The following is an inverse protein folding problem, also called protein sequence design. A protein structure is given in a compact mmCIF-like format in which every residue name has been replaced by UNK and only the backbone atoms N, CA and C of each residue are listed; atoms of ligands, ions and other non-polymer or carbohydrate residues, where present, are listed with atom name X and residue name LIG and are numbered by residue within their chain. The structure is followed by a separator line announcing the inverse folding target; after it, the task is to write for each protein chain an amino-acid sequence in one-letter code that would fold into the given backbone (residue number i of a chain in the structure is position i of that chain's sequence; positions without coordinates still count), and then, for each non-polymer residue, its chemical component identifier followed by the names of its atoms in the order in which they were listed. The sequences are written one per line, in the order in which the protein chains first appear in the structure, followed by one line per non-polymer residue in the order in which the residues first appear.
data_IF_463776118592
#
_entry.id   IF_463776118592
#
_cell.length_a   1.000
_cell.length_b   1.000
_cell.length_c   1.000
_cell.angle_alpha   90.00
_cell.angle_beta   90.00
_cell.angle_gamma   90.00
#
_symmetry.space_group_name_H-M   'P 1'
#
loop_
_entity.id
_entity.type
_entity.pdbx_description
1 polymer ?
#
# COMPACT_ATOMS: atom_id res chain seq x y z
N UNK A 1 -15.53 -13.40 -14.86
CA UNK A 1 -14.54 -13.61 -14.24
C UNK A 1 -13.58 -14.14 -14.86
N UNK A 2 -13.15 -14.92 -15.75
CA UNK A 2 -12.18 -15.23 -16.41
C UNK A 2 -10.75 -14.00 -16.96
N UNK A 3 -11.81 -13.11 -17.25
CA UNK A 3 -10.93 -11.74 -17.75
C UNK A 3 -10.51 -11.15 -16.83
N UNK A 4 -11.25 -10.62 -15.81
CA UNK A 4 -11.11 -10.02 -14.75
C UNK A 4 -9.54 -10.88 -14.27
N UNK A 5 -9.27 -12.20 -13.89
CA UNK A 5 -8.40 -12.53 -13.24
C UNK A 5 -7.08 -12.72 -14.51
N UNK A 6 -7.19 -12.61 -15.71
CA UNK A 6 -6.33 -12.46 -16.62
C UNK A 6 -5.46 -11.11 -16.08
N UNK A 7 -6.25 -10.30 -16.31
CA UNK A 7 -5.93 -8.70 -16.02
C UNK A 7 -5.09 -8.34 -14.36
N UNK A 8 -5.38 -9.06 -13.65
CA UNK A 8 -4.76 -9.12 -12.29
C UNK A 8 -3.67 -9.85 -12.75
N UNK A 9 -3.61 -10.98 -13.02
CA UNK A 9 -2.46 -11.44 -13.16
C UNK A 9 -1.66 -11.01 -14.38
N UNK A 10 -1.76 -10.01 -15.44
CA UNK A 10 -0.98 -9.27 -16.23
C UNK A 10 -0.65 -7.84 -14.94
N UNK A 11 -0.84 -7.71 -14.27
CA UNK A 11 -0.72 -6.17 -13.35
C UNK A 11 0.03 -7.02 -12.47
N UNK A 12 -0.28 -8.66 -11.69
CA UNK A 12 1.18 -8.71 -11.07
C UNK A 12 2.35 -8.96 -11.46
N UNK A 13 2.11 -9.63 -12.60
CA UNK A 13 3.91 -9.66 -13.25
C UNK A 13 4.05 -8.29 -13.94
N UNK A 14 3.70 -7.24 -13.85
CA UNK A 14 4.22 -5.61 -14.28
C UNK A 14 5.20 -5.84 -12.95
N UNK A 15 4.51 -5.95 -11.52
CA UNK A 15 5.04 -5.87 -10.37
C UNK A 15 6.28 -6.74 -10.25
N UNK A 16 6.05 -8.06 -10.79
CA UNK A 16 7.17 -9.07 -10.40
C UNK A 16 8.62 -8.73 -11.48
N UNK A 17 8.30 -7.81 -12.48
CA UNK A 17 9.73 -7.46 -13.46
C UNK A 17 10.36 -6.32 -12.70
N UNK A 18 11.74 -6.40 -13.14
CA UNK A 18 12.35 -5.34 -13.22
C UNK A 18 12.47 -3.98 -13.90
N UNK A 19 11.43 -3.16 -13.67
CA UNK A 19 11.66 -2.03 -14.21
C UNK A 19 12.48 -1.05 -13.45
N UNK A 20 12.80 -0.01 -14.42
CA UNK A 20 12.94 1.66 -13.36
C UNK A 20 11.79 2.22 -13.65
N UNK A 21 11.54 3.32 -12.22
CA UNK A 21 10.31 4.14 -12.16
C UNK A 21 9.41 4.46 -13.49
N UNK A 22 10.22 4.61 -14.09
CA UNK A 22 9.58 5.91 -15.62
C UNK A 22 8.58 4.43 -16.37
N UNK A 23 9.78 3.12 -16.26
CA UNK A 23 9.52 2.39 -16.94
C UNK A 23 8.22 1.74 -16.74
N UNK A 24 8.02 1.48 -15.14
CA UNK A 24 6.83 1.11 -14.67
C UNK A 24 5.61 2.01 -14.70
N UNK A 25 5.45 3.48 -14.19
CA UNK A 25 4.71 3.74 -14.81
C UNK A 25 3.81 3.76 -16.30
N UNK A 26 4.69 3.57 -17.49
CA UNK A 26 4.49 3.41 -19.12
C UNK A 26 3.91 1.60 -18.89
N UNK A 27 4.29 0.83 -18.38
CA UNK A 27 3.53 -0.53 -18.27
C UNK A 27 2.47 -0.34 -17.51
N UNK A 28 2.21 0.29 -16.31
CA UNK A 28 0.98 -0.11 -15.45
C UNK A 28 0.04 1.09 -16.45
N UNK A 29 0.26 2.30 -17.15
CA UNK A 29 -0.52 3.06 -18.30
C UNK A 29 -0.75 2.39 -19.44
N UNK A 30 0.33 1.33 -20.01
CA UNK A 30 -0.38 0.56 -21.07
C UNK A 30 -1.59 -0.39 -20.61
N UNK A 31 -1.42 -0.93 -19.12
CA UNK A 31 -2.46 -2.26 -18.47
C UNK A 31 -3.50 -1.51 -18.34
N UNK A 32 -3.47 0.07 -17.55
CA UNK A 32 -5.02 0.34 -17.45
C UNK A 32 -5.57 0.82 -18.18
N UNK A 33 -4.61 1.18 -20.03
CA UNK A 33 -5.21 1.23 -21.31
C UNK A 33 -6.35 -0.30 -21.60
N UNK A 34 -5.94 -1.29 -21.36
CA UNK A 34 -6.37 -2.12 -22.01
C UNK A 34 -7.39 -3.15 -21.33
N UNK A 35 -7.46 -2.35 -19.70
CA UNK A 35 -8.49 -2.71 -18.71
C UNK A 35 -10.08 -1.46 -19.21
N UNK A 36 -9.43 -0.44 -19.23
CA UNK A 36 -10.32 0.54 -20.22
C UNK A 36 -10.71 0.09 -21.60
N UNK A 37 -10.58 -0.86 -22.49
CA UNK A 37 -11.14 -1.09 -23.37
C UNK A 37 -11.39 -2.48 -23.36
N UNK A 38 -11.65 -3.27 -22.32
CA UNK A 38 -12.31 -4.18 -21.66
C UNK A 38 -13.66 -3.77 -20.92
N UNK A 39 -14.56 -4.63 -21.31
CA UNK A 39 -16.37 -4.01 -20.95
C UNK A 39 -16.31 -4.17 -19.71
N UNK A 40 -14.89 -4.25 -18.84
CA UNK A 40 -14.90 -4.61 -17.28
C UNK A 40 -15.14 -2.98 -16.43
N UNK A 41 -16.22 -2.66 -16.14
CA UNK A 41 -16.77 -1.06 -15.63
C UNK A 41 -16.22 -0.97 -14.02
N UNK A 42 -16.29 -2.15 -13.35
CA UNK A 42 -15.94 -2.80 -12.01
C UNK A 42 -14.29 -2.68 -11.88
N UNK A 43 -13.44 -2.47 -12.88
CA UNK A 43 -12.46 -1.63 -12.32
C UNK A 43 -11.92 -0.20 -12.17
N UNK A 44 -13.03 0.23 -12.98
CA UNK A 44 -13.19 2.28 -13.06
C UNK A 44 -12.66 2.88 -12.12
N UNK A 45 -13.18 2.57 -10.61
CA UNK A 45 -12.94 3.25 -9.45
C UNK A 45 -11.56 2.64 -9.02
N UNK A 46 -11.14 1.28 -9.03
CA UNK A 46 -9.50 1.09 -9.18
C UNK A 46 -8.50 1.85 -9.82
N UNK A 47 -9.00 1.81 -11.17
CA UNK A 47 -7.67 2.39 -12.46
C UNK A 47 -7.91 3.93 -11.71
N UNK A 48 -9.13 4.66 -11.00
CA UNK A 48 -8.52 6.24 -10.83
C UNK A 48 -8.24 6.39 -9.90
N UNK A 49 -7.92 5.38 -9.01
CA UNK A 49 -6.80 4.96 -7.29
C UNK A 49 -5.32 5.17 -8.18
N UNK A 50 -5.27 4.28 -9.36
CA UNK A 50 -3.78 3.98 -10.09
C UNK A 50 -3.64 5.32 -10.57
N UNK A 51 -4.58 6.14 -11.17
CA UNK A 51 -3.71 7.17 -12.09
C UNK A 51 -3.64 8.35 -11.13
N UNK A 52 -4.19 8.39 -10.11
CA UNK A 52 -4.14 9.75 -9.08
C UNK A 52 -2.78 9.06 -8.01
N UNK A 53 -2.26 8.33 -7.76
CA UNK A 53 -1.44 7.78 -7.33
C UNK A 53 -0.38 7.34 -7.41
N UNK A 54 -0.24 7.22 -8.88
CA UNK A 54 0.97 5.95 -9.91
C UNK A 54 2.26 6.91 -9.39
N UNK A 55 2.47 7.95 -9.28
CA UNK A 55 3.85 8.51 -8.62
C UNK A 55 4.45 7.57 -7.55
N UNK A 56 3.50 7.60 -7.02
CA UNK A 56 3.39 6.57 -5.61
C UNK A 56 3.90 5.17 -5.87
N UNK A 57 3.05 4.76 -6.34
CA UNK A 57 2.91 3.31 -6.35
C UNK A 57 4.30 3.29 -7.31
N UNK A 58 4.85 3.51 -8.25
CA UNK A 58 6.17 3.28 -9.25
C UNK A 58 7.24 3.67 -8.12
N UNK A 59 7.19 3.81 -6.88
CA UNK A 59 7.94 3.87 -6.18
C UNK A 59 8.33 2.56 -5.31
N UNK A 60 7.96 1.53 -5.35
CA UNK A 60 8.12 0.39 -5.41
C UNK A 60 9.31 -0.33 -5.83
N UNK A 61 9.26 0.28 -7.25
CA UNK A 61 10.62 0.02 -8.30
C UNK A 61 12.13 0.85 -8.16
N UNK A 62 11.92 1.64 -7.36
CA UNK A 62 13.36 2.15 -6.66
C UNK A 62 13.95 1.66 -6.39
N UNK A 63 13.30 0.75 -5.52
CA UNK A 63 14.69 0.32 -4.71
C UNK A 63 14.47 -1.00 -3.45
N UNK A 64 12.93 -1.83 -4.33
CA UNK A 64 12.04 -2.62 -4.01
C UNK A 64 11.55 -2.15 -2.54
N UNK A 65 11.48 -1.43 -1.92
CA UNK A 65 11.23 -1.13 -0.51
C UNK A 65 9.97 -1.62 -0.76
N UNK A 66 9.66 -2.57 0.08
CA UNK A 66 8.73 -3.24 0.12
C UNK A 66 7.96 -2.53 1.34
N UNK A 67 6.30 -2.82 1.03
CA UNK A 67 5.41 -2.10 1.98
C UNK A 67 5.23 -2.41 3.58
N UNK A 68 6.53 -3.49 3.61
CA UNK A 68 6.34 -4.62 4.93
C UNK A 68 6.82 -3.39 6.19
N UNK A 69 7.11 -2.23 6.08
CA UNK A 69 7.38 -1.48 6.91
C UNK A 69 6.08 -1.09 7.45
N UNK A 70 5.49 -0.14 6.32
CA UNK A 70 4.09 0.53 6.19
C UNK A 70 2.79 -0.48 7.33
N UNK A 71 3.09 -1.83 6.44
CA UNK A 71 2.18 -2.84 7.07
C UNK A 71 2.32 -3.22 8.50
N UNK A 72 3.75 -3.49 8.58
CA UNK A 72 3.87 -3.53 10.41
C UNK A 72 3.34 -2.73 11.27
N UNK A 73 3.73 -1.40 10.81
CA UNK A 73 3.42 -0.17 11.49
C UNK A 73 1.74 -0.01 11.65
N UNK A 74 0.98 -0.30 10.43
CA UNK A 74 -0.46 -0.50 10.46
C UNK A 74 -0.69 -1.19 11.48
N UNK A 75 -0.35 -2.71 11.31
CA UNK A 75 -0.68 -3.84 12.36
C UNK A 75 -0.83 -3.29 13.97
N UNK A 76 0.30 -2.64 14.03
CA UNK A 76 0.66 -2.10 15.39
C UNK A 76 -0.68 -1.14 15.94
N UNK A 77 -0.54 -0.26 15.20
CA UNK A 77 -1.77 1.00 15.62
C UNK A 77 -3.10 0.08 15.32
N UNK A 78 -3.31 -0.70 14.49
CA UNK A 78 -4.81 -1.98 14.71
C UNK A 78 -4.64 -2.68 15.92
N UNK A 79 -3.95 -3.34 16.68
CA UNK A 79 -3.28 -3.63 17.31
C UNK A 79 -3.88 -2.80 18.43
N UNK A 80 -3.01 -1.69 18.77
CA UNK A 80 -3.06 -0.53 20.25
C UNK A 80 -4.73 -0.21 20.14
N UNK A 81 -5.22 -0.20 18.87
CA UNK A 81 -6.95 0.11 18.84
C UNK A 81 -7.71 -0.82 19.33
N UNK A 82 -7.03 -2.70 19.63
CA UNK A 82 -8.48 -3.39 20.19
C UNK A 82 -8.06 -3.37 21.28
N UNK A 83 -6.42 -3.35 21.66
CA UNK A 83 -6.38 -3.22 23.22
C UNK A 83 -6.37 -2.04 23.94
N UNK A 84 -6.90 -0.91 23.54
CA UNK A 84 -7.12 0.04 24.30
C UNK A 84 -8.35 0.71 24.00
N UNK A 85 -9.66 0.37 24.09
CA UNK A 85 -11.25 0.62 24.31
C UNK A 85 -11.20 1.91 25.03
N UNK A 86 -11.75 3.46 24.29
CA UNK A 86 -12.37 4.25 25.00
C UNK A 86 -11.10 5.51 24.30
N UNK A 87 -10.11 5.23 23.75
CA UNK A 87 -8.99 6.29 23.41
C UNK A 87 -9.88 6.82 21.93
N UNK A 88 -10.88 7.84 21.72
CA UNK A 88 -10.98 8.46 20.98
C UNK A 88 -9.94 9.59 20.51
N UNK A 89 -9.40 10.13 21.29
CA UNK A 89 -8.29 11.25 20.91
C UNK A 89 -6.98 11.38 20.43
N UNK A 90 -6.70 11.74 19.29
CA UNK A 90 -5.78 11.31 18.43
C UNK A 90 -4.23 11.89 18.82
N UNK A 91 -4.28 12.31 19.67
CA UNK A 91 -3.08 12.51 20.91
C UNK A 91 -2.81 11.96 21.52
N UNK A 92 -3.57 11.14 22.40
CA UNK A 92 -3.48 10.24 23.26
C UNK A 92 -3.11 9.32 23.02
N UNK A 93 -3.64 8.94 21.58
CA UNK A 93 -3.46 7.71 20.55
C UNK A 93 -1.95 7.75 19.88
N UNK A 94 -1.51 8.64 19.81
CA UNK A 94 0.20 8.93 19.34
C UNK A 94 0.40 8.93 20.50
N UNK A 95 0.40 9.16 21.66
CA UNK A 95 1.43 8.92 22.28
C UNK A 95 1.56 7.46 23.09
N UNK A 96 0.43 7.23 22.66
CA UNK A 96 0.42 5.95 23.35
C UNK A 96 1.19 4.85 22.35
N UNK A 97 1.42 5.57 21.02
CA UNK A 97 1.51 4.92 20.01
C UNK A 97 3.48 5.17 20.31
N UNK A 98 4.01 5.96 20.78
CA UNK A 98 5.18 6.08 20.78
C UNK A 98 5.86 5.59 21.74
N UNK A 99 5.07 5.45 23.09
CA UNK A 99 5.26 4.67 24.32
C UNK A 99 5.19 2.79 23.31
N UNK A 100 4.62 2.57 22.67
CA UNK A 100 4.72 1.21 22.30
C UNK A 100 5.71 1.02 20.95
N UNK A 101 6.22 1.79 20.62
CA UNK A 101 7.29 1.55 20.02
C UNK A 101 8.53 1.87 20.38
N UNK A 102 9.25 3.28 21.22
CA UNK A 102 10.12 3.18 21.35
C UNK A 102 10.29 3.22 23.14
N UNK A 103 9.22 2.98 23.55
CA UNK A 103 9.34 3.27 25.27
C UNK A 103 10.14 1.79 25.71
N UNK A 104 10.53 0.49 25.26
CA UNK A 104 11.36 -0.05 25.81
C UNK A 104 12.90 0.24 25.39
N UNK A 105 12.90 1.12 25.06
CA UNK A 105 14.32 1.90 24.51
C UNK A 105 14.44 2.96 25.51
N UNK A 106 13.42 3.78 25.25
CA UNK A 106 13.50 4.88 26.18
C UNK A 106 13.16 4.90 27.85
N UNK A 107 12.65 3.48 28.24
CA UNK A 107 12.40 3.49 29.31
C UNK A 107 12.31 2.06 30.08
N UNK A 108 12.85 1.16 29.40
CA UNK A 108 13.30 -0.09 29.99
C UNK A 108 14.67 0.14 30.64
N UNK A 109 14.46 0.12 31.59
CA UNK A 109 15.54 0.00 32.87
C UNK A 109 15.70 -1.18 32.95
N UNK A 110 17.06 -1.64 32.98
CA UNK A 110 17.37 -3.05 33.14
C UNK A 110 16.96 -3.68 34.44
#
# INVERSE_FOLDING_TARGET
LKQAYTLREELTQIFERNYTKRGAKCAIRAWCKRVRNSDLDEFESFMRTVDTWLDFITNYFLEGWSSGFVEGFNNRVKVLKRRCYGIFDVETMFQRLSLDLDGYEKFGFT
#
